data_IF_473083143270
#
_entry.id   IF_473083143270
#
_cell.length_a   1.000
_cell.length_b   1.000
_cell.length_c   1.000
_cell.angle_alpha   90.00
_cell.angle_beta   90.00
_cell.angle_gamma   90.00
#
_symmetry.space_group_name_H-M   'P 1'
#
loop_
_entity.id
_entity.type
_entity.pdbx_description
1 polymer ?
#
# COMPACT_ATOMS: atom_id res chain seq x y z
N UNK A 1 13.81 3.56 22.55
CA UNK A 1 14.29 2.67 22.35
C UNK A 1 16.02 2.32 22.57
N UNK A 2 16.51 1.56 23.01
CA UNK A 2 18.11 1.68 22.62
C UNK A 2 18.20 0.36 22.44
N UNK A 3 18.90 0.13 21.23
CA UNK A 3 19.54 -1.05 20.97
C UNK A 3 21.20 -1.63 21.19
N UNK A 4 21.13 -2.43 21.71
CA UNK A 4 22.65 -2.81 22.16
C UNK A 4 23.38 -4.05 21.29
N UNK A 5 22.88 -3.62 20.43
CA UNK A 5 23.92 -4.94 19.31
C UNK A 5 23.41 -6.63 19.49
N UNK A 6 22.09 -6.73 20.01
CA UNK A 6 21.60 -7.99 20.61
C UNK A 6 20.10 -7.86 20.09
N UNK A 7 19.66 -6.59 20.95
CA UNK A 7 18.11 -6.40 21.36
C UNK A 7 17.91 -5.35 21.29
N UNK A 8 16.19 -5.03 21.39
CA UNK A 8 15.99 -3.62 21.59
C UNK A 8 15.53 -3.24 23.05
N UNK A 9 16.60 -3.30 23.83
CA UNK A 9 16.51 -2.65 25.13
C UNK A 9 15.27 -1.55 25.70
N UNK A 10 14.19 -2.21 26.98
CA UNK A 10 13.44 -1.22 27.33
C UNK A 10 12.18 -0.87 26.43
N UNK A 11 12.55 -1.66 25.18
CA UNK A 11 10.87 -1.77 24.33
C UNK A 11 9.53 -2.27 25.16
N UNK A 12 8.83 -0.86 25.81
CA UNK A 12 7.54 -1.54 26.25
C UNK A 12 6.72 -2.45 25.95
N UNK A 13 7.00 -2.72 24.39
CA UNK A 13 5.90 -3.48 23.68
C UNK A 13 6.49 -5.20 23.51
N UNK A 14 7.49 -5.37 23.38
CA UNK A 14 8.51 -6.68 23.31
C UNK A 14 8.87 -7.08 24.29
N UNK A 15 9.13 -6.13 25.11
CA UNK A 15 10.07 -6.10 26.36
C UNK A 15 12.08 -6.97 26.11
N UNK A 16 11.97 -6.82 24.60
CA UNK A 16 13.42 -6.78 24.01
C UNK A 16 13.81 -7.83 23.11
N UNK A 17 12.23 -8.28 22.91
CA UNK A 17 12.44 -9.82 22.01
C UNK A 17 11.78 -9.59 20.86
N UNK A 18 11.85 -8.28 20.30
CA UNK A 18 11.67 -7.93 18.67
C UNK A 18 10.18 -7.67 18.10
N UNK A 19 9.51 -6.85 17.89
CA UNK A 19 8.41 -6.52 17.20
C UNK A 19 8.27 -5.39 16.13
N UNK A 20 7.42 -5.30 15.63
CA UNK A 20 7.59 -4.45 14.51
C UNK A 20 7.51 -2.97 15.06
N UNK A 21 7.14 -2.53 16.35
CA UNK A 21 7.75 -1.01 16.65
C UNK A 21 9.27 -1.34 16.68
N UNK A 22 10.01 -2.05 16.88
CA UNK A 22 11.14 -1.98 16.89
C UNK A 22 12.10 -2.19 15.02
N UNK A 23 12.69 -1.12 15.09
CA UNK A 23 12.60 -0.26 13.65
C UNK A 23 13.13 -1.42 12.95
N UNK A 24 14.57 -2.71 13.64
CA UNK A 24 15.30 -3.82 12.48
C UNK A 24 14.36 -4.42 12.26
N UNK A 25 13.47 -4.91 13.44
CA UNK A 25 12.54 -5.83 13.22
C UNK A 25 11.64 -5.54 11.91
N UNK A 26 11.05 -4.41 12.32
CA UNK A 26 9.74 -3.90 10.66
C UNK A 26 10.34 -4.00 9.74
N UNK A 27 11.75 -3.26 9.29
CA UNK A 27 12.61 -3.50 8.33
C UNK A 27 13.18 -5.05 7.75
N UNK A 28 13.42 -6.11 8.55
CA UNK A 28 13.26 -7.37 8.47
C UNK A 28 11.76 -8.15 7.79
N UNK A 29 11.28 -7.15 8.50
CA UNK A 29 9.97 -8.31 8.28
C UNK A 29 9.30 -7.41 6.86
N UNK A 30 8.92 -6.56 6.40
CA UNK A 30 9.15 -5.76 5.61
C UNK A 30 9.97 -6.04 3.99
N UNK A 31 11.70 -6.25 4.33
CA UNK A 31 12.45 -7.18 2.92
C UNK A 31 12.02 -8.72 2.86
N UNK A 32 11.36 -9.19 4.31
CA UNK A 32 10.53 -10.70 4.01
C UNK A 32 9.58 -10.98 3.27
N UNK A 33 9.00 -9.28 3.52
CA UNK A 33 7.24 -9.68 2.84
C UNK A 33 7.50 -9.48 1.30
N UNK A 34 8.30 -8.39 1.34
CA UNK A 34 9.04 -7.72 -0.16
C UNK A 34 10.30 -7.87 -0.51
N UNK A 35 10.73 -9.22 -0.76
CA UNK A 35 12.56 -9.61 -1.25
C UNK A 35 12.84 -8.64 -2.37
N UNK A 36 12.02 -8.18 -3.74
CA UNK A 36 12.40 -7.52 -4.78
C UNK A 36 11.89 -5.93 -4.17
N UNK A 37 11.49 -5.68 -3.55
CA UNK A 37 10.29 -4.82 -2.87
C UNK A 37 9.07 -4.07 -3.48
N UNK A 38 8.42 -3.77 -2.95
CA UNK A 38 6.49 -3.81 -3.15
C UNK A 38 6.85 -2.98 -4.95
N UNK A 39 5.74 -4.17 -5.00
CA UNK A 39 5.48 -3.72 -6.67
C UNK A 39 4.12 -2.89 -6.58
N UNK A 40 4.14 -2.14 -7.22
CA UNK A 40 2.71 -1.10 -7.42
C UNK A 40 1.90 -1.74 -7.67
N UNK A 41 0.43 -1.85 -7.69
CA UNK A 41 -0.62 -2.60 -8.28
C UNK A 41 -1.02 -1.43 -9.64
N UNK A 42 -1.00 -0.39 -9.99
CA UNK A 42 -1.65 0.27 -11.00
C UNK A 42 -0.35 1.35 -10.90
N UNK A 43 0.21 1.50 -12.13
CA UNK A 43 1.00 3.05 -12.76
C UNK A 43 -0.44 3.75 -13.94
N UNK A 44 0.00 4.93 -13.56
CA UNK A 44 -0.58 5.90 -14.65
C UNK A 44 0.06 7.24 -14.58
N UNK A 45 0.30 7.42 -15.78
CA UNK A 45 0.74 8.10 -16.49
C UNK A 45 0.68 9.51 -16.60
N UNK A 46 0.49 10.40 -15.80
CA UNK A 46 0.25 11.92 -14.97
C UNK A 46 0.63 12.96 -15.87
N UNK A 47 0.96 12.73 -16.83
CA UNK A 47 2.08 13.82 -18.09
C UNK A 47 0.84 13.53 -19.08
N UNK A 48 0.08 12.64 -19.55
CA UNK A 48 -1.46 12.88 -20.72
C UNK A 48 -2.51 13.05 -19.99
N UNK A 49 -3.19 13.87 -20.91
CA UNK A 49 -4.68 13.70 -20.54
C UNK A 49 -5.59 12.66 -20.08
N UNK A 50 -4.73 11.40 -21.20
CA UNK A 50 -5.58 9.94 -20.66
C UNK A 50 -5.38 9.05 -19.82
N UNK A 51 -3.89 9.71 -19.23
CA UNK A 51 -3.70 8.57 -17.83
C UNK A 51 -3.98 9.28 -16.87
N UNK A 52 -4.34 10.62 -16.67
CA UNK A 52 -4.98 11.50 -15.48
C UNK A 52 -6.42 10.99 -15.62
N UNK A 53 -7.06 11.00 -16.74
CA UNK A 53 -8.30 10.50 -16.79
C UNK A 53 -8.64 9.22 -15.74
N UNK A 54 -8.01 8.26 -16.51
CA UNK A 54 -7.71 6.95 -16.12
C UNK A 54 -7.45 6.60 -14.73
N UNK A 55 -6.55 7.70 -13.72
CA UNK A 55 -6.39 7.68 -12.40
C UNK A 55 -7.61 8.21 -11.79
N UNK A 56 -8.20 9.38 -12.47
CA UNK A 56 -9.35 9.79 -11.98
C UNK A 56 -10.60 8.93 -11.94
N UNK A 57 -10.59 7.64 -12.94
CA UNK A 57 -11.80 6.78 -12.87
C UNK A 57 -11.20 6.04 -12.21
N UNK A 58 -10.74 5.39 -11.96
CA UNK A 58 -10.12 4.15 -11.13
C UNK A 58 -10.31 4.80 -8.90
N UNK A 59 -8.97 5.57 -9.33
CA UNK A 59 -9.02 6.16 -8.09
C UNK A 59 -9.28 7.72 -7.53
N UNK A 60 -10.28 7.95 -8.29
CA UNK A 60 -10.67 9.56 -7.94
C UNK A 60 -11.29 10.16 -7.49
N UNK A 61 -11.62 10.73 -6.60
CA UNK A 61 -12.54 11.32 -5.42
C UNK A 61 -14.27 10.35 -5.62
N UNK A 62 -14.76 10.38 -6.93
CA UNK A 62 -15.83 9.65 -7.08
C UNK A 62 -15.82 8.23 -7.26
N UNK A 63 -14.37 7.97 -7.51
CA UNK A 63 -14.35 6.30 -7.64
C UNK A 63 -14.02 6.15 -6.37
N UNK A 64 -13.61 6.41 -5.38
CA UNK A 64 -12.96 6.32 -4.16
C UNK A 64 -14.72 6.84 -2.85
N UNK A 65 -15.40 7.67 -3.30
CA UNK A 65 -16.30 7.75 -2.61
C UNK A 65 -17.80 7.12 -2.92
N UNK A 66 -17.49 5.97 -4.50
CA UNK A 66 -18.36 4.91 -4.61
C UNK A 66 -17.95 4.09 -3.79
N UNK A 67 -16.79 3.34 -4.00
CA UNK A 67 -16.43 2.50 -3.49
C UNK A 67 -16.84 2.26 -1.45
N UNK A 68 -16.47 3.58 -1.15
CA UNK A 68 -16.80 3.40 0.22
C UNK A 68 -18.23 3.79 0.01
N UNK A 69 -19.02 4.21 -0.29
CA UNK A 69 -20.08 4.79 0.28
C UNK A 69 -21.53 3.67 0.06
N UNK A 70 -22.44 4.09 0.54
CA UNK A 70 -23.42 2.97 0.49
C UNK A 70 -23.73 2.24 -0.66
N UNK A 71 -23.28 0.50 -0.52
CA UNK A 71 -23.90 0.20 -1.31
C UNK A 71 -22.47 -0.20 -2.29
N UNK A 72 -21.60 0.42 -1.82
CA UNK A 72 -19.76 0.22 -2.29
C UNK A 72 -19.30 -0.97 -2.36
N UNK A 73 -18.11 -1.59 -3.21
CA UNK A 73 -17.74 -2.87 -3.01
C UNK A 73 -15.96 -2.79 -2.38
N UNK A 74 -16.00 -1.53 -1.36
CA UNK A 74 -14.80 -1.29 -0.98
C UNK A 74 -13.34 -1.29 -1.68
N UNK A 75 -12.29 -1.79 -1.00
CA UNK A 75 -10.92 -1.50 -1.97
C UNK A 75 -11.60 -2.62 -2.57
N UNK A 76 -12.49 -3.99 -3.21
CA UNK A 76 -12.53 -5.05 -4.15
C UNK A 76 -13.20 -3.85 -5.41
N UNK A 77 -13.66 -3.02 -5.16
CA UNK A 77 -14.28 -2.22 -6.26
C UNK A 77 -13.08 -0.97 -7.18
N UNK A 78 -12.53 -0.65 -6.13
CA UNK A 78 -11.20 -0.05 -6.91
C UNK A 78 -10.02 -0.74 -7.58
N UNK A 79 -10.29 -2.17 -6.95
CA UNK A 79 -9.34 -3.19 -7.53
C UNK A 79 -9.72 -3.34 -9.02
N UNK A 80 -11.03 -3.85 -9.02
CA UNK A 80 -11.99 -4.00 -10.52
C UNK A 80 -11.75 -2.61 -11.25
N UNK A 81 -12.17 -1.58 -10.96
CA UNK A 81 -11.83 -0.15 -11.18
C UNK A 81 -10.06 -0.18 -12.38
N UNK A 82 -9.29 -0.05 -11.57
CA UNK A 82 -8.22 -0.37 -11.80
C UNK A 82 -8.11 -1.04 -12.78
N UNK A 83 -8.10 -2.66 -12.72
CA UNK A 83 -8.08 -3.39 -13.85
C UNK A 83 -8.85 -3.42 -14.91
N UNK A 84 -9.87 -2.25 -14.92
CA UNK A 84 -10.47 -1.80 -16.17
C UNK A 84 -9.66 -0.91 -16.67
N UNK A 85 -9.48 -0.06 -16.24
CA UNK A 85 -8.91 0.84 -16.82
C UNK A 85 -7.39 0.87 -17.31
N UNK A 86 -6.75 -0.44 -16.93
CA UNK A 86 -5.70 -0.85 -17.65
C UNK A 86 -5.66 -1.81 -18.21
N UNK A 87 -6.62 -2.43 -18.32
CA UNK A 87 -7.33 -3.20 -19.81
C UNK A 87 -7.27 -2.40 -21.37
N UNK A 88 -7.84 -1.26 -20.71
CA UNK A 88 -8.28 -0.28 -21.99
C UNK A 88 -7.05 0.25 -22.40
N UNK A 89 -5.76 0.70 -21.69
CA UNK A 89 -4.64 0.40 -22.19
C UNK A 89 -3.69 -0.20 -23.18
N UNK A 90 -3.69 -1.22 -23.31
CA UNK A 90 -3.27 -2.25 -23.81
C UNK A 90 -3.79 -2.19 -25.62
#
# INVERSE_FOLDING_TARGET
>A
MRFDGKRYRDCRFCQGRGCLYCEAEADRAYKRAFPDGPKPMATFDMTTPEGAAAARQAIGREAIEKAFGAGGGGIGEIVANIAKVQGEQK
#
